data_IF_606453415093
#
_entry.id   IF_606453415093
#
_cell.length_a   1.000
_cell.length_b   1.000
_cell.length_c   1.000
_cell.angle_alpha   90.00
_cell.angle_beta   90.00
_cell.angle_gamma   90.00
#
_symmetry.space_group_name_H-M   'P 1'
#
loop_
_entity.id
_entity.type
_entity.pdbx_description
1 polymer ?
#
# COMPACT_ATOMS: atom_id res chain seq x y z
N UNK A 1 4.16 -2.97 -29.66
CA UNK A 1 4.43 -4.64 -29.11
C UNK A 1 3.71 -3.55 -27.60
N UNK A 2 2.46 -3.79 -27.05
CA UNK A 2 2.21 -3.32 -25.54
C UNK A 2 2.63 -3.94 -24.44
N UNK A 3 3.10 -2.95 -24.35
CA UNK A 3 3.80 -3.39 -22.65
C UNK A 3 2.93 -4.24 -21.81
N UNK A 4 3.40 -5.50 -21.29
CA UNK A 4 2.43 -6.47 -20.41
C UNK A 4 2.60 -6.00 -19.54
N UNK A 5 0.73 -5.61 -19.10
CA UNK A 5 0.19 -5.57 -17.65
C UNK A 5 1.48 -5.78 -16.78
N UNK A 6 2.22 -5.11 -16.08
CA UNK A 6 2.60 -6.01 -14.55
C UNK A 6 1.77 -6.28 -13.55
N UNK A 7 0.64 -6.26 -13.56
CA UNK A 7 -0.01 -6.02 -12.47
C UNK A 7 -1.71 -5.98 -12.66
N UNK A 8 -2.74 -6.90 -12.50
CA UNK A 8 -3.66 -7.41 -12.76
C UNK A 8 -5.14 -6.44 -12.50
N UNK A 9 -5.03 -5.95 -10.85
CA UNK A 9 -5.48 -5.45 -10.47
C UNK A 9 -5.33 -5.01 -8.95
N UNK A 10 -5.57 -4.33 -8.31
CA UNK A 10 -5.45 -3.27 -7.05
C UNK A 10 -6.74 -4.69 -6.22
N UNK A 11 -6.39 -4.85 -4.87
CA UNK A 11 -7.41 -5.30 -4.02
C UNK A 11 -6.84 -4.13 -2.70
N UNK A 12 -8.02 -3.74 -1.93
CA UNK A 12 -7.88 -3.13 -0.97
C UNK A 12 -8.65 -3.17 -0.04
N UNK A 13 -8.09 -3.63 1.21
CA UNK A 13 -8.48 -3.88 1.95
C UNK A 13 -9.01 -2.90 3.10
N UNK A 14 -10.00 -3.03 3.26
CA UNK A 14 -11.32 -1.96 4.18
C UNK A 14 -11.07 -2.86 5.97
N UNK A 15 -10.22 -2.13 7.15
CA UNK A 15 -10.76 -2.68 8.33
C UNK A 15 -11.91 -1.83 8.69
N UNK A 16 -12.63 -2.41 9.98
CA UNK A 16 -13.75 -1.52 10.48
C UNK A 16 -13.37 -0.59 10.58
N UNK A 17 -12.55 -0.18 11.60
CA UNK A 17 -12.14 1.15 11.70
C UNK A 17 -11.81 2.04 10.80
N UNK A 18 -11.61 1.80 9.03
CA UNK A 18 -11.80 2.65 8.20
C UNK A 18 -12.62 4.11 7.81
N UNK A 19 -11.99 4.89 8.32
CA UNK A 19 -12.94 6.47 8.61
C UNK A 19 -12.30 7.08 7.08
N UNK A 20 -11.35 6.41 6.78
CA UNK A 20 -10.57 7.10 6.02
C UNK A 20 -10.81 7.40 4.03
N UNK A 21 -11.19 8.27 4.12
CA UNK A 21 -11.05 8.79 2.10
C UNK A 21 -10.29 8.02 1.49
N UNK A 22 -9.01 8.87 2.00
CA UNK A 22 -7.46 9.17 1.20
C UNK A 22 -6.55 7.59 0.92
N UNK A 23 -6.90 6.69 1.84
CA UNK A 23 -6.56 5.54 1.28
C UNK A 23 -7.26 4.81 0.23
N UNK A 24 -8.28 5.00 -0.06
CA UNK A 24 -9.11 4.25 -0.87
C UNK A 24 -9.30 5.49 -1.67
N UNK A 25 -9.49 7.13 -1.68
CA UNK A 25 -9.16 7.90 -2.97
C UNK A 25 -7.83 7.65 -4.02
N UNK A 26 -6.56 7.26 -2.97
CA UNK A 26 -5.28 6.71 -3.13
C UNK A 26 -5.21 5.91 -4.71
N UNK A 27 -5.79 4.63 -4.03
CA UNK A 27 -6.44 3.35 -4.63
C UNK A 27 -7.15 3.72 -5.70
N UNK A 28 -7.97 4.74 -5.84
CA UNK A 28 -8.64 4.56 -6.85
C UNK A 28 -7.74 5.32 -7.97
N UNK A 29 -7.61 6.65 -7.73
CA UNK A 29 -6.78 7.51 -8.29
C UNK A 29 -5.23 6.28 -9.06
N UNK A 30 -4.65 5.74 -8.22
CA UNK A 30 -3.51 4.86 -8.70
C UNK A 30 -4.00 3.41 -9.82
N UNK A 31 -5.21 2.99 -9.17
CA UNK A 31 -5.96 2.10 -10.77
C UNK A 31 -6.14 2.46 -11.52
N UNK A 32 -6.74 3.58 -11.78
CA UNK A 32 -7.16 4.41 -12.88
C UNK A 32 -5.89 4.62 -14.07
N UNK A 33 -4.88 5.20 -13.21
CA UNK A 33 -3.32 5.80 -13.95
C UNK A 33 -2.70 4.12 -14.38
N UNK A 34 -2.94 3.15 -13.85
CA UNK A 34 -2.78 1.86 -14.29
C UNK A 34 -2.97 1.17 -15.24
N UNK A 35 -4.53 1.95 -15.42
CA UNK A 35 -5.81 1.33 -15.64
C UNK A 35 -6.26 -0.63 -15.81
N UNK A 36 -6.13 -0.73 -14.41
CA UNK A 36 -6.22 -1.79 -13.50
C UNK A 36 -7.25 -1.94 -12.78
N UNK A 37 -8.16 -2.91 -12.90
CA UNK A 37 -9.58 -2.73 -11.87
C UNK A 37 -9.22 -2.82 -10.17
N UNK A 38 -10.07 -2.21 -9.42
CA UNK A 38 -9.72 -1.92 -8.11
C UNK A 38 -10.98 -2.73 -7.32
N UNK A 39 -10.57 -3.39 -6.86
CA UNK A 39 -11.68 -4.58 -5.85
C UNK A 39 -11.89 -4.04 -4.64
N UNK A 40 -12.63 -3.46 -3.36
CA UNK A 40 -12.31 -3.34 -2.33
C UNK A 40 -13.28 -4.24 -1.63
N UNK A 41 -12.52 -5.10 -0.57
CA UNK A 41 -12.84 -5.67 0.37
C UNK A 41 -13.01 -4.93 1.98
N UNK A 42 -14.48 -4.74 2.80
CA UNK A 42 -14.36 -4.87 4.24
C UNK A 42 -14.48 -5.86 4.55
N UNK A 43 -13.23 -6.37 5.59
CA UNK A 43 -13.66 -7.45 6.60
C UNK A 43 -14.36 -7.20 7.30
N UNK A 44 -15.01 -8.18 8.16
CA UNK A 44 -15.73 -8.27 9.26
C UNK A 44 -15.31 -9.38 9.95
N UNK A 45 -14.35 -8.55 11.26
CA UNK A 45 -12.85 -9.29 11.86
C UNK A 45 -13.82 -10.30 13.09
N UNK A 46 -13.92 -11.73 12.94
CA UNK A 46 -14.33 -12.54 13.79
C UNK A 46 -13.94 -12.71 15.24
N UNK A 47 -12.53 -12.21 14.86
CA UNK A 47 -11.68 -12.04 16.25
C UNK A 47 -12.73 -11.24 17.47
N UNK A 48 -13.32 -9.78 17.10
CA UNK A 48 -14.13 -9.09 17.87
C UNK A 48 -14.86 -9.71 18.91
N UNK A 49 -15.64 -10.62 17.39
CA UNK A 49 -16.89 -11.10 18.03
C UNK A 49 -16.45 -12.52 19.23
N UNK A 50 -15.85 -13.52 18.83
CA UNK A 50 -14.82 -14.13 19.74
C UNK A 50 -14.40 -13.39 21.53
N UNK A 51 -14.04 -12.95 21.27
CA UNK A 51 -13.60 -12.16 22.48
C UNK A 51 -14.79 -11.27 23.03
N UNK A 52 -16.04 -10.70 22.79
CA UNK A 52 -17.16 -10.10 22.93
C UNK A 52 -17.73 -11.44 23.72
N UNK A 53 -17.74 -12.39 23.32
CA UNK A 53 -18.56 -13.90 23.81
C UNK A 53 -17.50 -13.94 25.28
N UNK A 54 -16.62 -13.78 25.41
CA UNK A 54 -16.04 -14.17 26.89
C UNK A 54 -16.46 -13.50 28.26
N UNK A 55 -17.03 -14.24 28.83
CA UNK A 55 -17.90 -13.57 30.31
C UNK A 55 -16.85 -12.47 30.95
N UNK A 56 -15.29 -12.99 30.98
CA UNK A 56 -14.43 -11.59 31.82
C UNK A 56 -14.80 -10.19 30.64
N UNK A 57 -14.49 -10.08 29.67
CA UNK A 57 -14.25 -8.95 29.01
C UNK A 57 -15.37 -8.16 28.90
N UNK A 58 -14.89 -6.63 28.98
CA UNK A 58 -15.57 -5.72 29.22
C UNK A 58 -14.97 -4.73 28.08
N UNK A 59 -15.78 -3.65 28.09
CA UNK A 59 -15.60 -2.48 27.03
C UNK A 59 -15.73 -1.22 28.32
N UNK A 60 -14.87 -0.73 28.10
CA UNK A 60 -15.07 0.56 28.67
C UNK A 60 -15.60 1.98 27.57
N UNK A 61 -17.04 3.01 28.15
CA UNK A 61 -17.96 3.49 27.87
C UNK A 61 -17.67 4.48 28.61
N UNK A 62 -16.57 5.63 28.47
CA UNK A 62 -16.39 6.56 29.19
C UNK A 62 -17.87 8.04 29.23
N UNK A 63 -18.61 8.08 28.32
CA UNK A 63 -19.17 8.75 27.86
C UNK A 63 -20.45 7.67 29.28
N UNK A 64 -20.71 6.90 29.06
CA UNK A 64 -22.06 6.13 29.87
C UNK A 64 -21.79 5.48 31.31
N UNK A 65 -20.80 5.81 31.67
CA UNK A 65 -20.68 5.46 32.96
C UNK A 65 -19.52 4.12 33.66
N UNK A 66 -18.29 4.18 32.60
CA UNK A 66 -17.54 3.10 32.73
C UNK A 66 -17.88 1.56 31.96
N UNK A 67 -17.12 0.98 32.87
CA UNK A 67 -16.76 -0.88 32.46
C UNK A 67 -18.28 -1.77 32.36
N UNK A 68 -18.72 -1.83 31.08
CA UNK A 68 -19.51 -2.54 31.07
C UNK A 68 -19.08 -3.58 29.79
N UNK A 69 -20.50 -5.01 29.81
CA UNK A 69 -20.23 -5.79 29.61
C UNK A 69 -20.29 -5.45 27.65
N UNK A 70 -19.66 -6.82 26.78
CA UNK A 70 -19.62 -6.08 25.53
C UNK A 70 -21.28 -6.74 24.68
N UNK A 71 -21.95 -5.75 24.53
CA UNK A 71 -23.16 -6.29 23.61
C UNK A 71 -22.96 -6.96 22.47
N UNK A 72 -23.03 -8.27 21.74
CA UNK A 72 -22.75 -8.24 20.88
C UNK A 72 -24.04 -8.05 19.45
N UNK A 73 -25.10 -8.22 19.97
CA UNK A 73 -25.90 -7.46 19.20
C UNK A 73 -25.71 -5.99 18.68
N UNK A 74 -24.83 -5.43 19.90
CA UNK A 74 -24.67 -3.39 19.28
C UNK A 74 -23.45 -3.49 18.99
N UNK A 75 -22.38 -5.02 18.55
CA UNK A 75 -21.06 -4.93 18.19
C UNK A 75 -21.35 -5.31 16.25
N UNK A 76 -22.75 -5.86 16.59
CA UNK A 76 -22.84 -5.96 15.17
C UNK A 76 -23.36 -5.55 14.47
N UNK A 77 -24.34 -4.23 15.46
CA UNK A 77 -24.95 -3.11 14.76
C UNK A 77 -24.11 -2.22 14.29
N UNK A 78 -22.73 -2.01 14.99
CA UNK A 78 -21.52 -1.05 14.43
C UNK A 78 -20.90 -1.07 13.50
N UNK A 79 -20.80 -2.88 13.24
CA UNK A 79 -19.74 -2.99 12.34
C UNK A 79 -20.50 -3.49 10.88
N UNK A 80 -22.25 -3.57 10.78
CA UNK A 80 -22.83 -3.14 10.09
C UNK A 80 -22.58 -2.02 9.27
N UNK A 81 -23.28 -0.94 10.28
CA UNK A 81 -23.27 0.71 10.00
C UNK A 81 -21.43 1.07 9.28
N UNK A 82 -20.31 0.41 9.82
CA UNK A 82 -18.87 0.72 9.09
C UNK A 82 -19.35 0.33 7.96
N UNK A 83 -19.44 -0.73 8.10
CA UNK A 83 -19.41 -2.02 6.50
C UNK A 83 -20.27 -0.59 5.35
N UNK A 84 -21.51 -0.57 5.66
CA UNK A 84 -22.27 0.88 4.63
C UNK A 84 -22.02 1.79 4.45
N UNK A 85 -20.56 2.84 5.60
CA UNK A 85 -20.27 3.86 5.51
C UNK A 85 -18.81 3.53 4.45
N UNK A 86 -18.02 2.38 4.24
CA UNK A 86 -16.89 2.38 3.82
C UNK A 86 -17.42 2.01 2.45
N UNK A 87 -18.58 1.25 1.84
CA UNK A 87 -19.11 1.05 0.99
C UNK A 87 -19.36 2.41 0.24
N UNK A 88 -20.20 3.44 1.09
CA UNK A 88 -20.73 4.66 0.66
C UNK A 88 -18.78 5.37 0.02
N UNK A 89 -18.10 5.39 1.18
CA UNK A 89 -16.91 6.17 0.44
C UNK A 89 -16.14 5.59 -0.67
N UNK A 90 -16.34 4.00 -0.71
CA UNK A 90 -15.50 3.52 -1.76
C UNK A 90 -16.48 3.85 -3.14
N UNK A 91 -17.79 3.85 -3.11
CA UNK A 91 -18.52 4.44 -4.08
C UNK A 91 -18.40 5.78 -4.27
N UNK A 92 -17.87 6.76 -3.57
CA UNK A 92 -17.73 8.26 -4.01
C UNK A 92 -15.88 8.35 -4.42
N UNK A 93 -15.63 7.94 -4.05
CA UNK A 93 -13.75 7.46 -4.42
C UNK A 93 -13.76 7.36 -5.60
N UNK A 94 -14.35 6.11 -5.98
CA UNK A 94 -14.64 5.59 -7.53
C UNK A 94 -15.87 6.02 -8.38
N UNK A 95 -16.31 7.10 -8.23
CA UNK A 95 -16.98 7.98 -9.44
C UNK A 95 -16.73 8.35 -10.27
N UNK A 96 -15.89 8.67 -10.62
CA UNK A 96 -15.41 9.50 -11.75
C UNK A 96 -14.25 8.31 -12.32
N UNK A 97 -14.17 6.87 -11.65
CA UNK A 97 -12.84 5.81 -12.46
C UNK A 97 -13.54 5.13 -13.65
N UNK A 98 -12.96 5.20 -14.38
CA UNK A 98 -13.30 4.69 -15.98
C UNK A 98 -13.05 2.66 -15.90
N UNK A 99 -11.97 2.72 -14.56
CA UNK A 99 -11.75 1.26 -14.83
C UNK A 99 -12.37 0.38 -14.18
N UNK A 100 -12.98 -0.77 -13.98
CA UNK A 100 -13.52 -1.94 -13.19
C UNK A 100 -13.46 -1.42 -11.84
N UNK A 101 -14.36 -1.34 -11.10
CA UNK A 101 -14.36 -1.01 -9.82
C UNK A 101 -15.48 -2.13 -8.79
N UNK A 102 -15.41 -3.01 -7.45
CA UNK A 102 -15.88 -3.97 -7.13
C UNK A 102 -15.74 -3.69 -5.95
N UNK A 103 -16.73 -4.25 -5.00
CA UNK A 103 -16.96 -4.10 -3.21
C UNK A 103 -17.55 -5.04 -3.23
N UNK A 104 -16.83 -6.08 -1.82
CA UNK A 104 -17.47 -6.81 -1.14
C UNK A 104 -17.15 -6.76 0.26
N UNK A 105 -17.97 -7.55 0.92
CA UNK A 105 -17.88 -8.16 2.02
C UNK A 105 -17.27 -9.48 2.58
N UNK A 106 -16.41 -8.99 3.52
CA UNK A 106 -15.72 -10.88 4.12
C UNK A 106 -15.80 -10.68 4.99
N UNK A 107 -15.87 -12.11 6.09
CA UNK A 107 -15.74 -12.44 7.53
C UNK A 107 -14.52 -13.20 7.35
N UNK A 108 -14.27 -13.12 8.71
CA UNK A 108 -12.53 -13.86 8.95
C UNK A 108 -11.48 -13.06 9.74
N UNK A 109 -10.53 -13.31 9.82
CA UNK A 109 -8.89 -12.72 10.29
C UNK A 109 -8.54 -11.85 8.88
N UNK A 110 -8.65 -10.92 8.99
CA UNK A 110 -7.71 -9.88 7.83
C UNK A 110 -6.97 -10.22 7.26
N UNK A 111 -6.04 -11.00 7.89
CA UNK A 111 -4.77 -11.34 7.28
C UNK A 111 -5.06 -12.35 6.04
N UNK A 112 -5.87 -13.80 6.46
CA UNK A 112 -6.43 -14.46 5.55
C UNK A 112 -7.30 -14.34 4.73
N UNK A 113 -8.57 -13.52 4.97
CA UNK A 113 -9.17 -13.30 4.28
C UNK A 113 -8.56 -12.10 2.66
N UNK A 114 -7.84 -11.55 2.89
CA UNK A 114 -7.15 -10.74 1.78
C UNK A 114 -6.31 -11.59 1.15
N UNK A 115 -5.37 -12.09 1.88
CA UNK A 115 -4.81 -13.16 1.30
C UNK A 115 -5.16 -14.23 0.54
N UNK A 116 -6.38 -15.09 0.50
CA UNK A 116 -7.45 -15.46 -0.45
C UNK A 116 -8.11 -14.99 -1.47
N UNK A 117 -8.11 -13.56 -1.47
CA UNK A 117 -8.75 -12.66 -2.26
C UNK A 117 -7.22 -12.42 -3.53
N UNK A 118 -6.17 -12.42 -3.09
CA UNK A 118 -4.94 -11.85 -3.92
C UNK A 118 -4.51 -12.91 -4.56
N UNK A 119 -4.24 -12.68 -5.97
CA UNK A 119 -3.15 -13.76 -6.72
C UNK A 119 -2.03 -12.86 -6.86
N UNK A 120 -0.62 -13.70 -7.32
CA UNK A 120 0.68 -13.35 -7.81
C UNK A 120 0.81 -12.76 -9.02
N UNK A 121 -0.29 -11.64 -9.07
CA UNK A 121 -0.56 -10.48 -10.60
C UNK A 121 -1.18 -9.49 -9.56
N UNK A 122 -1.17 -8.95 -8.71
CA UNK A 122 -2.15 -8.54 -7.81
C UNK A 122 -1.43 -7.05 -6.92
N UNK A 123 -1.95 -6.37 -7.03
CA UNK A 123 -1.49 -5.29 -5.74
C UNK A 123 -2.12 -5.30 -4.70
N UNK A 124 -1.73 -5.63 -3.14
CA UNK A 124 -2.87 -5.59 -2.49
C UNK A 124 -2.45 -4.17 -1.70
N UNK A 125 -3.40 -3.31 -1.89
CA UNK A 125 -3.77 -1.71 -0.82
C UNK A 125 -3.84 -2.12 0.52
N UNK A 126 -2.65 -1.72 1.65
CA UNK A 126 -3.31 -1.26 3.08
C UNK A 126 -2.90 -0.26 3.17
N UNK A 127 -4.32 0.44 4.02
CA UNK A 127 -3.83 1.87 4.32
C UNK A 127 -3.26 1.46 6.06
N UNK A 128 -2.72 2.65 5.92
CA UNK A 128 -1.35 2.33 7.54
C UNK A 128 -2.53 3.44 8.25
N UNK A 129 -2.53 2.50 9.70
CA UNK A 129 -2.62 2.96 10.80
C UNK A 129 -2.32 4.62 11.36
N UNK A 130 -3.41 5.50 11.71
CA UNK A 130 -2.85 6.94 12.54
C UNK A 130 -2.02 6.53 13.33
N UNK A 131 -2.06 5.65 14.81
CA UNK A 131 -1.34 5.41 15.34
C UNK A 131 -0.23 4.86 15.44
N UNK A 132 1.09 5.83 15.25
CA UNK A 132 2.36 4.55 15.63
C UNK A 132 2.41 3.29 15.92
N UNK A 133 1.57 3.49 17.44
CA UNK A 133 1.36 2.35 18.27
C UNK A 133 0.74 1.14 16.93
N UNK A 134 -0.17 1.58 16.68
CA UNK A 134 -1.18 0.50 16.13
C UNK A 134 -0.23 -0.20 14.94
N UNK A 135 0.82 0.39 14.29
CA UNK A 135 1.56 -0.30 13.33
C UNK A 135 2.69 -1.37 14.20
N UNK A 136 2.68 -1.38 14.93
CA UNK A 136 3.77 -2.73 15.68
C UNK A 136 2.76 -3.42 16.65
N UNK A 137 1.15 -3.36 16.58
CA UNK A 137 0.35 -4.64 16.85
C UNK A 137 0.97 -5.56 15.97
N UNK A 138 0.76 -6.95 16.68
CA UNK A 138 0.47 -8.00 15.99
C UNK A 138 -0.46 -8.45 14.78
N UNK A 139 -1.42 -7.57 15.26
CA UNK A 139 -2.36 -7.62 14.35
C UNK A 139 -1.80 -7.06 12.83
N UNK A 140 -1.50 -5.69 13.05
CA UNK A 140 -1.06 -5.64 11.28
C UNK A 140 0.52 -6.16 10.79
N UNK A 141 1.03 -6.23 12.14
CA UNK A 141 2.62 -7.32 11.53
C UNK A 141 2.40 -8.29 10.55
N UNK A 142 0.78 -9.51 11.18
CA UNK A 142 0.50 -10.21 10.37
C UNK A 142 0.03 -9.94 9.09
N UNK A 143 -0.88 -9.14 8.95
CA UNK A 143 -1.54 -8.64 8.04
C UNK A 143 -0.50 -8.19 6.72
N UNK A 144 0.61 -7.34 7.24
CA UNK A 144 1.29 -7.11 6.38
C UNK A 144 2.19 -8.24 5.63
N UNK A 145 2.70 -9.36 6.89
CA UNK A 145 3.42 -10.50 6.59
C UNK A 145 2.25 -11.56 5.54
N UNK A 146 1.21 -11.43 5.61
CA UNK A 146 0.44 -12.52 4.34
C UNK A 146 0.45 -11.82 3.44
N UNK A 147 -0.03 -10.31 3.10
CA UNK A 147 0.40 -9.30 2.28
C UNK A 147 1.66 -9.86 1.29
N UNK A 148 2.83 -9.92 1.79
CA UNK A 148 3.62 -9.95 1.62
C UNK A 148 4.10 -11.16 0.47
N UNK A 149 3.13 -12.15 0.90
CA UNK A 149 3.15 -13.74 0.57
C UNK A 149 1.84 -14.08 -0.54
N UNK A 150 0.77 -12.87 -0.67
CA UNK A 150 0.18 -13.57 -1.39
C UNK A 150 -0.07 -12.32 -2.72
N UNK A 151 0.61 -11.36 -2.51
CA UNK A 151 0.35 -10.30 -3.38
C UNK A 151 1.76 -10.35 -4.58
N UNK A 152 1.34 -9.84 -5.76
CA UNK A 152 2.81 -9.26 -6.45
C UNK A 152 3.84 -7.98 -5.95
N UNK A 153 2.81 -7.17 -5.39
CA UNK A 153 3.14 -6.09 -5.09
C UNK A 153 2.33 -5.75 -3.69
N UNK A 154 3.05 -4.83 -2.44
CA UNK A 154 2.27 -4.44 -1.27
C UNK A 154 1.98 -2.94 -1.79
N UNK A 155 1.02 -2.32 -1.68
CA UNK A 155 0.97 -0.87 -1.41
C UNK A 155 0.57 -0.35 -0.10
N UNK A 156 1.30 0.05 0.27
CA UNK A 156 1.01 1.01 1.82
C UNK A 156 0.93 2.57 1.63
N UNK A 157 -0.50 2.86 2.34
CA UNK A 157 -1.02 4.04 2.06
C UNK A 157 -0.68 4.76 3.63
N UNK A 158 0.11 5.79 3.66
CA UNK A 158 -0.69 6.48 4.82
C UNK A 158 -1.58 7.36 5.11
N UNK A 159 -1.94 6.91 6.46
CA UNK A 159 -3.58 8.17 7.05
C UNK A 159 -3.64 9.10 6.04
N UNK A 160 -2.72 10.18 5.82
CA UNK A 160 -2.47 11.38 5.52
C UNK A 160 -1.73 11.23 3.92
N UNK A 161 -1.91 11.73 3.05
CA UNK A 161 -1.19 11.87 1.82
C UNK A 161 -1.28 13.55 1.99
N UNK A 162 0.50 13.82 1.39
CA UNK A 162 0.60 15.32 1.22
C UNK A 162 0.75 15.63 -0.24
N UNK A 163 0.77 14.46 -1.01
CA UNK A 163 0.60 14.96 -2.65
C UNK A 163 0.27 13.74 -3.52
N UNK A 164 -0.89 14.64 -4.12
CA UNK A 164 -1.91 13.86 -5.19
C UNK A 164 -0.57 14.15 -6.80
N UNK A 165 -0.11 14.63 -6.73
CA UNK A 165 1.05 15.01 -8.30
C UNK A 165 2.42 15.30 -7.75
N UNK A 166 3.08 14.93 -8.56
CA UNK A 166 5.07 14.89 -8.59
C UNK A 166 5.55 14.33 -9.17
N UNK A 167 7.11 13.71 -9.13
CA UNK A 167 7.77 12.95 -9.41
C UNK A 167 7.21 11.56 -8.83
N UNK A 168 7.72 10.17 -9.68
CA UNK A 168 7.38 9.21 -8.94
C UNK A 168 9.03 8.38 -8.78
N UNK A 169 9.15 8.56 -7.45
CA UNK A 169 10.45 7.64 -6.83
C UNK A 169 10.53 6.55 -7.07
N UNK A 170 12.07 6.08 -7.61
CA UNK A 170 12.37 4.30 -7.51
C UNK A 170 13.32 4.26 -6.41
N UNK A 171 13.13 3.21 -5.77
CA UNK A 171 14.82 3.25 -4.87
C UNK A 171 15.14 1.43 -5.36
N UNK A 172 16.11 1.76 -6.13
CA UNK A 172 16.88 0.35 -6.26
C UNK A 172 17.60 -0.07 -6.11
N UNK A 173 18.25 -1.31 -6.07
CA UNK A 173 19.59 -1.89 -5.44
C UNK A 173 20.21 -1.88 -6.78
N UNK A 174 20.18 -2.33 -7.79
CA UNK A 174 20.65 -2.48 -9.41
C UNK A 174 19.84 -1.67 -10.30
N UNK A 175 20.19 -1.92 -11.53
CA UNK A 175 19.91 -1.53 -12.94
C UNK A 175 18.29 -2.23 -13.18
N UNK A 176 18.34 -3.45 -12.73
CA UNK A 176 17.80 -4.57 -12.97
C UNK A 176 16.26 -4.68 -12.01
N UNK A 177 16.44 -3.72 -11.20
CA UNK A 177 15.78 -3.55 -9.95
C UNK A 177 13.90 -3.73 -10.84
N UNK A 178 13.29 -4.54 -10.00
CA UNK A 178 11.47 -4.43 -10.48
C UNK A 178 10.92 -3.32 -10.15
N UNK A 179 11.39 -2.54 -9.55
CA UNK A 179 10.77 -1.46 -9.03
C UNK A 179 10.67 -0.32 -9.78
N UNK A 180 11.97 -0.16 -11.16
CA UNK A 180 11.92 1.11 -11.92
C UNK A 180 11.19 0.44 -12.76
N UNK A 181 10.95 -1.14 -13.44
CA UNK A 181 10.13 -1.32 -14.35
C UNK A 181 8.23 -0.64 -13.87
N UNK A 182 7.84 -0.80 -12.63
CA UNK A 182 6.51 -0.34 -11.97
C UNK A 182 6.83 1.45 -12.41
N UNK A 183 7.87 1.72 -11.54
CA UNK A 183 8.17 3.03 -11.25
C UNK A 183 8.16 4.18 -13.14
N UNK A 184 8.58 3.54 -14.01
CA UNK A 184 8.18 4.12 -15.58
C UNK A 184 6.86 3.82 -16.07
N UNK A 185 6.19 2.67 -15.54
CA UNK A 185 4.61 2.75 -16.04
C UNK A 185 3.90 3.15 -15.28
N UNK A 186 3.90 3.83 -14.05
CA UNK A 186 3.01 4.59 -12.90
C UNK A 186 3.68 6.53 -13.87
N UNK A 187 4.84 6.49 -13.97
CA UNK A 187 5.27 8.11 -14.80
C UNK A 187 5.12 8.24 -15.73
N UNK A 188 4.95 6.75 -16.78
CA UNK A 188 4.30 7.59 -17.52
C UNK A 188 3.18 7.49 -18.03
N UNK A 189 2.59 6.71 -17.35
CA UNK A 189 0.71 6.99 -17.50
C UNK A 189 0.25 8.53 -17.05
N UNK A 190 1.11 8.66 -15.35
CA UNK A 190 0.90 9.90 -15.06
C UNK A 190 1.16 11.31 -15.52
N UNK A 191 2.40 10.65 -16.70
CA UNK A 191 3.23 12.33 -17.40
C UNK A 191 4.49 12.70 -16.70
N UNK A 192 4.47 12.51 -15.38
CA UNK A 192 5.42 12.69 -14.41
C UNK A 192 7.03 12.44 -14.74
N UNK A 193 7.85 13.13 -13.89
CA UNK A 193 9.19 13.18 -14.02
C UNK A 193 9.12 11.36 -13.16
N UNK A 194 9.98 10.65 -13.27
CA UNK A 194 10.62 9.24 -12.91
C UNK A 194 12.41 9.82 -12.20
N UNK A 195 12.14 9.88 -10.58
CA UNK A 195 13.89 9.64 -9.83
C UNK A 195 14.03 8.39 -9.48
N UNK A 196 15.52 8.24 -10.38
CA UNK A 196 15.93 7.04 -9.54
C UNK A 196 16.75 7.05 -8.48
N UNK A 197 16.77 6.85 -7.21
CA UNK A 197 17.75 6.83 -6.22
C UNK A 197 18.00 5.74 -6.11
N UNK A 198 19.44 5.30 -6.39
CA UNK A 198 20.46 3.84 -6.55
C UNK A 198 21.01 3.68 -5.03
N UNK A 199 21.05 2.58 -4.40
CA UNK A 199 21.66 2.90 -3.05
C UNK A 199 23.12 2.30 -3.36
N UNK A 200 23.62 1.36 -4.17
CA UNK A 200 24.59 1.30 -4.32
C UNK A 200 25.32 0.66 -5.67
N UNK A 201 26.14 0.17 -5.99
CA UNK A 201 26.60 -0.62 -7.01
C UNK A 201 25.79 -0.16 -8.35
N UNK A 202 25.02 0.98 -8.43
CA UNK A 202 24.51 1.06 -9.87
C UNK A 202 25.09 1.68 -10.96
N UNK A 203 25.02 0.55 -11.56
CA UNK A 203 26.27 0.59 -13.15
C UNK A 203 25.85 1.95 -14.20
N UNK A 204 26.30 1.80 -15.34
CA UNK A 204 26.05 2.86 -16.58
C UNK A 204 24.54 2.56 -16.39
N UNK A 205 23.89 4.18 -16.80
CA UNK A 205 22.71 4.33 -16.75
C UNK A 205 22.22 4.27 -17.72
N UNK A 206 22.89 4.14 -18.98
CA UNK A 206 22.58 3.87 -20.31
C UNK A 206 21.14 3.63 -20.97
N UNK A 207 21.27 2.13 -20.27
CA UNK A 207 19.96 1.19 -20.45
C UNK A 207 18.47 1.76 -20.18
N UNK A 208 18.77 2.03 -19.00
CA UNK A 208 17.64 2.80 -18.13
C UNK A 208 16.87 3.84 -18.62
N UNK A 209 18.17 4.41 -19.16
CA UNK A 209 17.94 6.32 -19.87
C UNK A 209 17.02 5.89 -21.19
N UNK A 210 17.49 4.54 -22.04
CA UNK A 210 16.69 4.09 -23.00
C UNK A 210 15.54 3.60 -23.27
N UNK A 211 15.20 2.76 -21.60
CA UNK A 211 14.22 2.54 -21.48
C UNK A 211 12.73 3.53 -21.04
N UNK A 212 13.66 4.62 -20.19
CA UNK A 212 12.50 5.56 -19.97
C UNK A 212 11.88 6.09 -20.81
N UNK A 213 12.94 6.48 -21.62
CA UNK A 213 12.27 7.39 -23.29
C UNK A 213 11.63 6.40 -24.23
N UNK A 214 12.14 5.63 -24.05
CA UNK A 214 10.64 4.44 -25.14
C UNK A 214 9.41 4.62 -24.34
N UNK A 215 9.52 4.44 -22.86
CA UNK A 215 8.52 4.68 -22.24
C UNK A 215 7.89 6.68 -22.75
N UNK A 216 8.31 7.21 -22.88
CA UNK A 216 7.98 8.79 -22.71
C UNK A 216 8.26 9.21 -21.59
N UNK A 217 9.42 8.85 -20.94
CA UNK A 217 9.00 9.07 -19.24
C UNK A 217 10.51 9.88 -19.38
N UNK A 218 10.82 11.30 -18.38
CA UNK A 218 11.61 12.01 -18.39
C UNK A 218 12.45 11.29 -17.15
N UNK A 219 13.66 11.27 -17.24
CA UNK A 219 14.39 9.95 -15.93
C UNK A 219 15.27 11.18 -15.15
N UNK A 220 15.47 11.35 -14.00
CA UNK A 220 16.70 11.92 -13.07
C UNK A 220 17.30 10.61 -12.49
N UNK A 221 18.67 10.67 -12.34
CA UNK A 221 19.23 10.11 -11.79
C UNK A 221 19.87 10.54 -10.39
N UNK A 222 19.63 10.29 -9.10
CA UNK A 222 20.19 10.93 -7.68
C UNK A 222 21.66 10.60 -7.88
N UNK A 223 22.63 10.82 -7.03
CA UNK A 223 23.80 10.39 -6.31
C UNK A 223 23.23 9.07 -5.57
N UNK A 224 24.15 8.02 -5.60
CA UNK A 224 23.53 6.69 -4.48
C UNK A 224 23.61 7.10 -3.59
N UNK A 225 22.34 6.81 -2.72
CA UNK A 225 22.32 7.42 -1.21
C UNK A 225 23.52 5.66 -0.71
N UNK A 226 24.37 5.85 0.32
CA UNK A 226 25.32 4.62 1.15
C UNK A 226 23.99 4.33 2.05
N UNK A 227 23.94 2.94 2.30
CA UNK A 227 23.62 2.08 3.20
C UNK A 227 24.29 2.28 4.49
N UNK A 228 24.98 3.40 4.81
CA UNK A 228 25.17 3.81 6.05
C UNK A 228 24.54 4.66 6.61
N UNK A 229 24.11 5.59 5.53
CA UNK A 229 22.87 6.69 6.00
C UNK A 229 21.83 6.05 6.80
N UNK A 230 21.77 6.46 8.51
CA UNK A 230 20.72 6.03 9.44
C UNK A 230 19.66 6.04 9.16
N UNK A 231 18.54 5.54 8.95
CA UNK A 231 16.79 5.20 8.69
C UNK A 231 16.20 6.92 8.54
N UNK A 232 16.43 7.71 9.51
CA UNK A 232 16.06 8.57 9.46
C UNK A 232 16.52 9.84 8.59
N UNK A 233 18.03 9.91 8.07
CA UNK A 233 18.09 10.64 7.08
C UNK A 233 18.48 10.28 5.75
N UNK A 234 18.07 8.73 5.22
CA UNK A 234 17.53 7.99 4.25
C UNK A 234 15.88 8.55 3.80
N UNK A 235 15.24 8.46 4.61
CA UNK A 235 13.98 9.29 5.02
C UNK A 235 13.85 10.55 4.73
N UNK A 236 14.63 11.19 5.10
CA UNK A 236 14.75 12.29 4.89
C UNK A 236 15.16 13.12 3.63
N UNK A 237 16.03 12.54 2.85
CA UNK A 237 16.50 12.38 1.45
C UNK A 237 15.22 12.16 0.74
N UNK A 238 14.77 11.14 0.93
CA UNK A 238 13.76 10.66 -0.05
C UNK A 238 12.77 11.83 0.27
N UNK A 239 12.27 12.09 1.13
CA UNK A 239 11.30 12.97 1.26
C UNK A 239 11.46 14.56 0.86
N UNK A 240 13.04 14.71 0.77
CA UNK A 240 13.43 15.70 -0.24
C UNK A 240 12.91 15.63 -1.91
N UNK A 241 13.07 14.95 -2.05
CA UNK A 241 12.76 14.55 -3.54
C UNK A 241 10.94 15.18 -4.36
N UNK A 242 10.44 15.32 -2.99
CA UNK A 242 8.80 15.50 -2.77
C UNK A 242 7.99 15.09 -4.43
N UNK A 243 8.34 13.33 -4.15
CA UNK A 243 7.69 12.51 -4.76
C UNK A 243 5.97 12.39 -4.51
N UNK A 244 5.62 11.83 -5.46
CA UNK A 244 4.42 11.80 -5.13
C UNK A 244 3.49 9.84 -4.71
N UNK A 245 4.65 9.19 -4.94
CA UNK A 245 4.72 7.67 -4.90
C UNK A 245 6.14 7.48 -5.02
N UNK A 246 6.63 6.89 -4.14
CA UNK A 246 7.39 5.77 -4.15
C UNK A 246 7.12 4.34 -4.35
N UNK A 247 8.37 3.88 -5.39
CA UNK A 247 8.57 2.31 -5.75
C UNK A 247 9.90 1.77 -5.24
N UNK A 248 9.80 0.59 -4.37
CA UNK A 248 11.33 -0.50 -3.99
C UNK A 248 10.55 -1.61 -4.31
N UNK A 249 11.96 -2.21 -4.21
CA UNK A 249 11.46 -3.94 -4.13
C UNK A 249 11.89 -4.48 -2.67
N UNK A 250 10.63 -5.77 -2.32
CA UNK A 250 11.29 -5.77 -0.92
C UNK A 250 12.76 -6.59 -0.36
N UNK A 251 12.86 -5.64 0.64
CA UNK A 251 14.40 -6.07 1.10
C UNK A 251 15.42 -5.08 0.91
N UNK A 252 14.77 -4.25 0.39
CA UNK A 252 15.49 -2.50 -0.76
C UNK A 252 16.34 -2.06 0.68
N UNK A 253 15.51 -1.85 1.34
CA UNK A 253 15.51 -1.72 2.70
C UNK A 253 15.17 -2.24 3.91
N UNK A 254 15.64 -2.36 5.16
CA UNK A 254 14.78 -3.14 6.32
C UNK A 254 14.02 -3.29 6.42
N UNK A 255 13.37 -4.66 6.48
CA UNK A 255 11.52 -4.32 6.43
C UNK A 255 10.38 -3.71 7.58
N UNK A 256 11.36 -3.17 8.59
CA UNK A 256 10.70 -2.27 9.46
C UNK A 256 11.01 -0.95 8.79
N UNK A 257 11.73 -0.39 8.00
CA UNK A 257 11.90 1.08 7.32
C UNK A 257 10.75 0.94 6.11
N UNK A 258 10.77 0.22 5.76
CA UNK A 258 10.08 -0.39 4.52
C UNK A 258 8.38 -0.38 5.06
N UNK A 259 7.74 -0.37 6.10
CA UNK A 259 6.48 0.23 6.55
C UNK A 259 6.74 1.55 7.31
N UNK A 260 7.57 2.06 7.97
CA UNK A 260 7.38 3.76 8.20
C UNK A 260 7.50 4.70 7.30
N UNK A 261 8.44 4.40 6.06
CA UNK A 261 8.75 4.97 5.00
C UNK A 261 7.49 6.11 3.93
N UNK A 262 6.68 5.77 4.21
CA UNK A 262 4.89 5.95 3.60
C UNK A 262 4.81 6.86 4.62
N UNK A 263 4.31 6.33 5.81
CA UNK A 263 4.21 7.30 6.78
C UNK A 263 5.35 8.87 6.82
N UNK A 264 6.74 8.18 7.01
CA UNK A 264 7.07 9.32 7.29
C UNK A 264 7.47 10.44 6.09
N UNK A 265 6.93 9.69 4.76
CA UNK A 265 7.03 10.82 3.67
C UNK A 265 5.72 11.00 3.04
N UNK A 266 4.68 10.75 3.73
CA UNK A 266 3.45 10.83 4.04
C UNK A 266 2.61 10.74 2.35
N UNK A 267 3.15 9.89 1.32
CA UNK A 267 3.37 9.44 0.06
C UNK A 267 2.45 8.06 -0.21
N UNK A 268 2.44 7.58 -0.88
CA UNK A 268 2.03 5.87 -1.07
C UNK A 268 2.97 5.09 -1.16
N UNK A 269 3.69 4.03 -0.46
CA UNK A 269 4.43 3.25 -1.14
C UNK A 269 4.63 2.11 -1.90
N UNK A 270 4.95 1.70 -2.80
CA UNK A 270 4.98 0.30 -3.85
C UNK A 270 6.02 -0.20 -3.47
N UNK A 271 5.96 -1.41 -2.48
CA UNK A 271 7.12 -2.74 -2.67
C UNK A 271 6.30 -3.86 -2.99
N UNK A 272 7.66 -3.83 -4.34
CA UNK A 272 7.80 -4.92 -5.39
C UNK A 272 8.17 -6.32 -4.61
N UNK A 273 7.58 -7.43 -4.73
CA UNK A 273 8.33 -8.62 -4.24
C UNK A 273 8.85 -8.90 -5.30
N UNK A 274 10.38 -9.42 -5.07
CA UNK A 274 11.53 -9.68 -5.93
C UNK A 274 11.02 -11.22 -6.36
N UNK A 275 11.23 -10.90 -8.11
CA UNK A 275 10.54 -11.97 -8.69
C UNK A 275 11.92 -13.38 -8.56
N UNK A 276 11.41 -14.61 -7.73
CA UNK A 276 12.28 -15.73 -7.58
C UNK A 276 13.06 -16.49 -8.54
N UNK A 277 12.51 -15.68 -9.99
CA UNK A 277 12.69 -16.31 -10.99
C UNK A 277 14.96 -16.34 -11.43
N UNK A 278 15.01 -14.80 -10.74
CA UNK A 278 16.42 -14.30 -11.00
C UNK A 278 17.54 -14.73 -9.81
N UNK A 279 16.90 -15.58 -9.44
CA UNK A 279 18.07 -15.71 -7.63
C UNK A 279 18.26 -17.23 -8.08
N UNK A 280 18.26 -17.55 -9.03
CA UNK A 280 18.79 -19.53 -9.39
C UNK A 280 19.45 -19.73 -10.49
N UNK A 281 20.60 -18.47 -10.68
CA UNK A 281 21.68 -18.82 -11.28
C UNK A 281 22.65 -18.15 -10.89
#
# INVERSE_FOLDING_TARGET
MSARRQFKRMVLGLPQNARDYNGVAAAANLAELLGIGLSATFVEDTTLFDIAGLPCVRELRPLEGGWQPISITQLAREIEHAAATAHRLFNEATRMCTVETSFSLARGAAGDVLAGQVTAEDILVIVEPKSPGERFTRQFTQLLAAAFQAAAAVMMVPSRIARATGPVVAIAANRDDPSISAAISIAAAAGELLIVVPLSGFGSSKMLAERAAAAGVRLKITPALHSKLGQSALAGSIASLKGRLIAMTRGTLDDTSDASLSSFCAVPVLVIEPNTASMRD
#
